data_IF_467583785556
#
_entry.id   IF_467583785556
#
_cell.length_a   1.000
_cell.length_b   1.000
_cell.length_c   1.000
_cell.angle_alpha   90.00
_cell.angle_beta   90.00
_cell.angle_gamma   90.00
#
_symmetry.space_group_name_H-M   'P 1'
#
loop_
_entity.id
_entity.type
_entity.pdbx_description
1 polymer ?
#
# COMPACT_ATOMS: atom_id res chain seq x y z
N UNK A 1 4.47 21.51 -13.88
CA UNK A 1 5.18 20.99 -12.57
C UNK A 1 4.55 19.27 -12.18
N UNK A 2 5.82 18.68 -11.91
CA UNK A 2 5.67 17.00 -11.29
C UNK A 2 4.87 17.34 -10.05
N UNK A 3 3.80 17.71 -10.01
CA UNK A 3 3.02 17.42 -8.87
C UNK A 3 3.09 15.68 -8.08
N UNK A 4 3.69 15.51 -8.23
CA UNK A 4 4.12 13.88 -7.30
C UNK A 4 2.56 13.37 -6.34
N UNK A 5 2.07 12.80 -7.39
CA UNK A 5 0.40 12.03 -6.93
C UNK A 5 0.48 11.79 -5.58
N UNK A 6 0.12 12.30 -5.09
CA UNK A 6 0.02 11.96 -3.45
C UNK A 6 -0.39 10.23 -2.93
N UNK A 7 0.94 10.18 -2.36
CA UNK A 7 0.25 8.57 -2.41
C UNK A 7 0.46 8.38 -0.23
N UNK A 8 -0.44 8.21 0.13
CA UNK A 8 -0.87 7.78 1.68
C UNK A 8 -1.23 6.18 1.44
N UNK A 9 -0.34 6.16 2.98
CA UNK A 9 -1.25 5.09 3.53
C UNK A 9 -1.71 4.96 5.19
N UNK A 10 -2.53 4.80 5.18
CA UNK A 10 -3.20 4.82 7.00
C UNK A 10 -3.49 3.44 7.44
N UNK A 11 -2.38 3.20 8.11
CA UNK A 11 -1.89 1.57 8.52
C UNK A 11 -3.38 1.61 10.53
N UNK A 12 -4.07 0.76 9.40
CA UNK A 12 -5.35 0.27 10.81
C UNK A 12 -5.38 -0.68 11.69
N UNK A 13 -5.08 -0.54 13.24
CA UNK A 13 -5.20 -1.29 14.01
C UNK A 13 -6.02 -1.10 14.99
N UNK A 14 -6.27 -2.62 15.71
CA UNK A 14 -6.93 -2.80 16.93
C UNK A 14 -6.63 -1.78 18.36
N UNK A 15 -7.13 -1.68 19.32
CA UNK A 15 -7.10 -0.95 20.61
C UNK A 15 -5.42 -1.38 21.41
N UNK A 16 -5.80 -2.61 20.56
CA UNK A 16 -4.27 -3.67 21.44
C UNK A 16 -3.60 -3.33 20.47
N UNK A 17 -3.17 -2.81 19.39
CA UNK A 17 -2.18 -2.59 18.67
C UNK A 17 -2.10 -2.95 17.85
N UNK A 18 -2.55 -4.65 17.39
CA UNK A 18 -2.57 -5.66 16.46
C UNK A 18 -2.87 -5.06 14.92
N UNK A 19 -2.25 -4.91 13.80
CA UNK A 19 -2.75 -3.89 13.18
C UNK A 19 -3.53 -5.21 12.27
N UNK A 20 -4.27 -4.67 11.42
CA UNK A 20 -5.32 -4.89 10.69
C UNK A 20 -5.30 -5.53 9.33
N UNK A 21 -5.21 -3.89 8.89
CA UNK A 21 -5.15 -3.47 7.38
C UNK A 21 -4.76 -1.85 7.18
N UNK A 22 -3.73 -1.75 6.25
CA UNK A 22 -3.54 -0.58 5.01
C UNK A 22 -4.50 -0.37 4.16
N UNK A 23 -4.76 1.19 4.52
CA UNK A 23 -5.32 1.79 3.11
C UNK A 23 -4.74 1.97 2.57
N UNK A 24 -4.95 2.27 0.90
CA UNK A 24 -4.28 3.24 0.23
C UNK A 24 -4.44 4.33 -0.46
N UNK A 25 -4.01 5.36 -0.28
CA UNK A 25 -4.74 6.69 -1.66
C UNK A 25 -3.54 7.11 -2.46
N UNK A 26 -3.67 6.61 -3.55
CA UNK A 26 -2.69 6.68 -4.83
C UNK A 26 -3.40 7.61 -5.76
N UNK A 27 -2.34 8.24 -6.71
CA UNK A 27 -3.19 9.76 -7.33
C UNK A 27 -4.13 10.93 -6.80
N UNK A 28 -3.90 10.91 -5.54
CA UNK A 28 -4.81 11.83 -4.58
C UNK A 28 -6.05 11.15 -4.60
N UNK A 29 -6.62 9.96 -4.95
CA UNK A 29 -7.11 9.06 -4.60
C UNK A 29 -7.25 7.80 -3.73
N UNK A 30 -8.19 7.97 -2.64
CA UNK A 30 -8.63 6.15 -2.55
C UNK A 30 -8.86 5.30 -3.16
N UNK A 31 -7.57 4.05 -3.41
CA UNK A 31 -7.84 2.86 -4.29
C UNK A 31 -8.16 1.73 -3.65
N UNK A 32 -8.08 1.76 -2.29
CA UNK A 32 -8.62 0.37 -1.60
C UNK A 32 -8.37 0.51 -0.09
N UNK A 33 -8.01 -1.01 0.15
CA UNK A 33 -7.14 -1.78 1.16
C UNK A 33 -7.02 -3.14 1.18
N UNK A 34 -5.64 -3.20 1.83
CA UNK A 34 -4.98 -4.64 1.64
C UNK A 34 -4.97 -4.77 2.74
N UNK A 35 -5.24 -6.45 3.44
CA UNK A 35 -5.16 -6.76 4.59
C UNK A 35 -3.66 -6.63 5.31
N UNK A 36 -3.68 -6.93 6.44
CA UNK A 36 -2.57 -7.33 7.15
C UNK A 36 -1.51 -8.44 7.18
N UNK A 37 -1.15 -8.96 5.44
CA UNK A 37 -1.25 -10.32 5.50
C UNK A 37 0.25 -10.16 4.58
N UNK A 38 1.02 -11.41 4.83
CA UNK A 38 2.22 -10.94 3.74
C UNK A 38 2.15 -10.80 2.14
N UNK A 39 2.88 -10.39 1.58
CA UNK A 39 2.43 -10.28 0.20
C UNK A 39 1.32 -9.59 -0.25
N UNK A 40 0.36 -9.54 0.34
CA UNK A 40 -0.45 -8.64 -0.15
C UNK A 40 -0.55 -7.19 -0.77
N UNK A 41 -1.21 -7.18 -2.26
CA UNK A 41 -0.59 -6.40 -2.80
C UNK A 41 -1.98 -5.44 -3.54
N UNK A 42 -1.88 -4.49 -4.34
CA UNK A 42 -2.96 -3.68 -4.52
C UNK A 42 -2.71 -2.73 -6.02
N UNK A 43 -3.21 -2.69 -7.30
CA UNK A 43 -2.82 -1.97 -7.83
C UNK A 43 -3.52 -0.99 -8.49
N UNK A 44 -2.74 0.63 -8.37
CA UNK A 44 -3.23 1.97 -8.46
C UNK A 44 -4.17 1.58 -10.31
N UNK A 45 -5.72 2.14 -9.86
CA UNK A 45 -6.24 1.74 -11.57
C UNK A 45 -5.93 3.40 -12.52
N UNK A 46 -5.44 4.26 -11.86
CA UNK A 46 -4.89 5.53 -12.28
C UNK A 46 -3.46 5.32 -12.96
N UNK A 47 -2.35 4.84 -12.03
CA UNK A 47 -0.89 5.22 -12.76
C UNK A 47 -0.66 3.79 -13.25
N UNK A 48 -1.46 2.79 -12.29
CA UNK A 48 -0.79 1.42 -12.70
C UNK A 48 0.52 0.95 -11.62
N UNK A 49 0.81 1.58 -10.75
CA UNK A 49 1.64 1.63 -9.64
C UNK A 49 0.95 0.52 -8.85
N UNK A 50 2.33 -0.86 -8.62
CA UNK A 50 1.81 -1.76 -7.66
C UNK A 50 2.20 -1.73 -5.95
N UNK A 51 1.14 -1.55 -5.29
CA UNK A 51 1.55 -1.67 -3.48
C UNK A 51 1.48 -2.00 -3.03
N UNK A 52 2.65 -2.72 -2.63
CA UNK A 52 2.55 -4.12 -1.84
C UNK A 52 3.24 -4.29 -0.85
N UNK A 53 2.55 -5.09 0.16
CA UNK A 53 2.82 -5.28 1.42
C UNK A 53 3.84 -6.22 1.99
N UNK A 54 4.63 -6.15 2.49
CA UNK A 54 5.80 -7.58 2.89
C UNK A 54 5.59 -7.45 4.08
N UNK A 55 5.60 -8.68 5.08
CA UNK A 55 5.65 -9.02 6.42
C UNK A 55 7.20 -9.84 6.58
N UNK A 56 7.96 -9.53 7.65
CA UNK A 56 9.14 -10.04 7.70
C UNK A 56 9.56 -9.73 9.00
N UNK A 57 9.43 -10.82 9.57
CA UNK A 57 9.24 -11.08 11.60
C UNK A 57 8.53 -10.00 12.00
N UNK A 58 9.37 -9.35 12.41
CA UNK A 58 9.08 -8.22 13.47
C UNK A 58 8.50 -6.65 12.75
N UNK A 59 8.40 -6.41 11.56
CA UNK A 59 8.27 -5.56 10.52
C UNK A 59 7.74 -5.70 9.38
N UNK A 60 7.40 -4.48 8.70
CA UNK A 60 6.60 -4.84 7.51
C UNK A 60 7.19 -3.34 7.01
N UNK A 61 6.89 -3.71 5.21
CA UNK A 61 7.61 -2.83 4.29
C UNK A 61 6.47 -2.70 3.41
N UNK A 62 5.67 -1.59 3.04
CA UNK A 62 5.08 -0.81 1.84
C UNK A 62 5.58 -0.33 0.72
N UNK A 63 6.02 -0.83 -0.22
CA UNK A 63 6.81 -0.83 -1.45
C UNK A 63 6.11 -0.41 -2.64
N UNK A 64 6.20 0.41 -3.08
CA UNK A 64 5.72 1.07 -4.59
C UNK A 64 6.66 0.49 -5.95
N UNK A 65 5.92 -0.70 -6.54
CA UNK A 65 6.65 -0.96 -7.98
C UNK A 65 5.46 -0.99 -8.76
N UNK A 66 6.66 -0.16 -10.05
CA UNK A 66 6.01 -0.60 -11.77
C UNK A 66 6.14 -2.03 -11.64
N UNK A 67 5.31 -2.46 -12.26
CA UNK A 67 5.84 -4.04 -13.48
C UNK A 67 7.25 -3.93 -14.00
N UNK A 68 7.97 -4.59 -13.88
CA UNK A 68 9.04 -4.62 -14.64
C UNK A 68 8.54 -5.02 -16.12
N UNK A 69 8.76 -4.42 -16.86
CA UNK A 69 8.79 -4.93 -18.53
C UNK A 69 9.32 -6.19 -18.27
N UNK A 70 9.08 -7.53 -18.80
CA UNK A 70 9.84 -8.56 -19.12
C UNK A 70 10.27 -8.88 -20.20
#
# INVERSE_FOLDING_TARGET
MNTGSLVDYRVNHRPEGQLVSVEITCCGQRIGEIRFKDRESITCPHCGLIHLLSVEHNHFHIRQQRQAQA
#
